data_IF_975267210692
#
_entry.id   IF_975267210692
#
_cell.length_a   1.000
_cell.length_b   1.000
_cell.length_c   1.000
_cell.angle_alpha   90.00
_cell.angle_beta   90.00
_cell.angle_gamma   90.00
#
_symmetry.space_group_name_H-M   'P 1'
#
loop_
_entity.id
_entity.type
_entity.pdbx_description
1 polymer ?
#
# COMPACT_ATOMS: atom_id res chain seq x y z
N UNK A 1 -21.45 -11.41 -1.70
CA UNK A 1 -20.37 -11.46 -2.36
C UNK A 1 -20.05 -10.50 -3.05
N UNK A 2 -20.52 -9.59 -3.91
CA UNK A 2 -20.31 -8.39 -5.01
C UNK A 2 -19.90 -7.67 -4.30
N UNK A 3 -20.68 -7.20 -3.18
CA UNK A 3 -20.23 -6.11 -1.91
C UNK A 3 -18.67 -5.85 -1.67
N UNK A 4 -18.60 -7.24 -1.03
CA UNK A 4 -17.15 -7.11 -0.24
C UNK A 4 -16.26 -7.26 -1.40
N UNK A 5 -16.35 -7.65 -2.69
CA UNK A 5 -15.20 -7.64 -3.99
C UNK A 5 -15.08 -6.66 -3.60
N UNK A 6 -16.44 -5.32 -4.25
CA UNK A 6 -15.99 -3.75 -4.27
C UNK A 6 -15.42 -3.27 -3.31
N UNK A 7 -15.65 -3.61 -1.59
CA UNK A 7 -15.19 -3.05 -1.10
C UNK A 7 -13.46 -3.56 -0.42
N UNK A 8 -13.04 -4.68 -0.82
CA UNK A 8 -11.88 -5.30 -0.78
C UNK A 8 -10.92 -4.36 -2.50
N UNK A 9 -11.51 -4.13 -3.24
CA UNK A 9 -11.27 -3.12 -4.43
C UNK A 9 -10.75 -2.10 -3.61
N UNK A 10 -11.70 -1.46 -3.01
CA UNK A 10 -12.04 -0.35 -2.59
C UNK A 10 -10.51 0.30 -1.92
N UNK A 11 -10.53 -0.47 -0.53
CA UNK A 11 -9.70 -1.24 0.19
C UNK A 11 -8.41 -0.75 -0.35
N UNK A 12 -7.87 -2.04 -1.25
CA UNK A 12 -6.57 -2.33 -1.97
C UNK A 12 -6.38 -0.43 -2.55
N UNK A 13 -7.37 -0.15 -3.48
CA UNK A 13 -6.97 1.40 -3.91
C UNK A 13 -6.62 2.02 -2.91
N UNK A 14 -7.11 2.54 -1.65
CA UNK A 14 -7.01 3.25 -0.93
C UNK A 14 -5.71 2.89 -0.32
N UNK A 15 -4.70 1.70 0.00
CA UNK A 15 -3.63 1.32 0.43
C UNK A 15 -2.61 2.22 -0.14
N UNK A 16 -3.30 1.60 -1.62
CA UNK A 16 -1.96 1.95 -2.78
C UNK A 16 -1.60 3.67 -3.01
N UNK A 17 -2.76 4.38 -2.99
CA UNK A 17 -2.69 6.21 -2.73
C UNK A 17 -1.53 6.03 -1.48
N UNK A 18 -2.10 5.50 -0.59
CA UNK A 18 -1.38 6.08 0.72
C UNK A 18 -0.10 5.48 0.97
N UNK A 19 0.58 4.55 0.42
CA UNK A 19 1.78 3.75 0.01
C UNK A 19 2.55 4.96 -0.83
N UNK A 20 1.62 5.27 -2.15
CA UNK A 20 2.36 6.05 -3.22
C UNK A 20 2.89 7.37 -2.53
N UNK A 21 1.86 7.99 -1.65
CA UNK A 21 2.21 9.37 -0.58
C UNK A 21 3.64 8.66 -0.29
N UNK A 22 3.55 8.03 0.71
CA UNK A 22 4.23 7.33 1.68
C UNK A 22 5.92 7.03 1.41
N UNK A 23 6.00 6.56 -0.04
CA UNK A 23 7.28 6.73 -0.76
C UNK A 23 7.45 8.17 -1.42
N UNK A 24 6.92 9.20 -1.23
CA UNK A 24 7.47 10.06 -1.95
C UNK A 24 8.23 11.08 -0.14
N UNK A 25 7.02 11.16 0.40
CA UNK A 25 8.00 11.09 1.97
C UNK A 25 9.09 10.28 2.10
N UNK A 26 9.33 8.98 1.70
CA UNK A 26 10.64 8.60 1.83
C UNK A 26 11.75 8.76 1.27
N UNK A 27 11.54 9.23 -0.40
CA UNK A 27 12.45 10.39 -0.86
C UNK A 27 12.77 11.76 -0.65
N UNK A 28 11.46 12.12 0.59
CA UNK A 28 12.00 13.10 0.89
C UNK A 28 13.12 13.35 2.41
N UNK A 29 12.64 12.50 2.80
CA UNK A 29 13.54 12.18 3.84
C UNK A 29 14.77 11.48 3.67
N UNK A 30 15.12 10.75 2.77
CA UNK A 30 16.13 10.17 2.24
C UNK A 30 17.84 10.95 1.90
N UNK A 31 16.74 12.35 1.12
CA UNK A 31 18.03 13.38 1.10
C UNK A 31 18.00 14.53 2.86
N UNK A 32 17.43 14.42 3.69
CA UNK A 32 17.80 14.73 5.06
C UNK A 32 18.77 14.58 6.19
N UNK A 33 18.16 15.06 6.94
CA UNK A 33 19.11 14.51 8.16
C UNK A 33 18.61 12.92 8.73
N UNK A 34 17.04 12.14 7.97
CA UNK A 34 16.89 11.50 8.71
C UNK A 34 16.70 10.29 7.60
N UNK A 35 17.77 10.33 6.95
CA UNK A 35 17.96 8.75 6.34
C UNK A 35 17.54 7.58 6.64
N UNK A 36 17.58 7.26 8.21
CA UNK A 36 16.97 6.44 8.86
C UNK A 36 15.65 5.75 8.77
N UNK A 37 15.17 7.01 9.37
CA UNK A 37 13.35 7.10 8.84
C UNK A 37 12.81 7.12 7.30
N UNK A 38 13.50 7.21 6.76
CA UNK A 38 13.72 7.08 5.15
C UNK A 38 13.66 5.31 4.77
N UNK A 39 14.70 4.45 5.34
CA UNK A 39 14.20 3.22 5.14
C UNK A 39 13.43 3.17 6.17
N UNK A 40 12.89 3.21 7.17
CA UNK A 40 11.52 2.68 8.09
C UNK A 40 10.41 2.75 7.25
N UNK A 41 10.02 4.14 6.78
CA UNK A 41 9.13 4.40 5.86
C UNK A 41 9.00 3.97 4.45
N UNK A 42 10.18 3.43 3.77
CA UNK A 42 10.32 2.46 2.66
C UNK A 42 9.91 1.20 2.94
N UNK A 43 10.19 0.82 3.94
CA UNK A 43 9.72 -0.54 4.12
C UNK A 43 8.41 -0.76 4.77
N UNK A 44 8.02 0.15 4.93
CA UNK A 44 6.17 0.30 5.51
C UNK A 44 5.24 0.54 4.15
N UNK A 45 6.04 0.93 2.91
CA UNK A 45 5.79 1.41 2.07
C UNK A 45 5.53 0.13 1.03
N UNK A 46 6.78 -1.00 1.19
CA UNK A 46 6.79 -2.19 0.76
C UNK A 46 5.78 -3.34 1.40
N UNK A 47 5.30 -3.47 2.30
CA UNK A 47 4.74 -4.19 3.33
C UNK A 47 2.90 -3.69 3.03
N UNK A 48 2.35 -2.69 2.86
CA UNK A 48 1.48 -1.95 1.99
C UNK A 48 1.26 -2.89 0.83
N UNK A 49 2.40 -2.42 0.12
CA UNK A 49 1.68 -3.21 -1.08
C UNK A 49 1.80 -4.87 -1.16
N UNK A 50 2.43 -5.34 -0.82
CA UNK A 50 1.98 -6.56 -0.12
C UNK A 50 0.53 -6.63 0.03
N UNK A 51 0.58 -6.18 1.00
CA UNK A 51 -1.51 -5.96 1.51
C UNK A 51 -2.30 -5.62 0.57
N UNK A 52 -1.83 -4.73 -0.46
CA UNK A 52 -2.81 -4.50 -2.00
C UNK A 52 -2.76 -5.50 -2.36
N UNK A 53 -1.72 -6.23 -2.76
CA UNK A 53 -2.04 -7.75 -3.71
C UNK A 53 -2.74 -8.74 -3.44
N UNK A 54 -2.56 -8.76 -1.65
CA UNK A 54 -3.53 -9.98 -1.43
C UNK A 54 -4.70 -9.38 -1.29
N UNK A 55 -5.24 -8.78 -1.20
CA UNK A 55 -6.15 -7.63 -1.22
C UNK A 55 -7.20 -7.98 -2.62
N UNK A 56 -6.24 -7.83 -3.84
CA UNK A 56 -6.77 -7.82 -4.86
C UNK A 56 -6.64 -9.21 -5.80
N UNK A 57 -6.30 -9.85 -4.74
CA UNK A 57 -5.80 -11.69 -5.00
C UNK A 57 -7.36 -11.72 -4.45
N UNK A 58 -7.59 -12.06 -3.02
CA UNK A 58 -8.97 -12.24 -2.73
C UNK A 58 -9.98 -11.56 -3.26
N UNK A 59 -9.79 -10.32 -3.85
CA UNK A 59 -11.21 -9.84 -4.05
C UNK A 59 -11.26 -10.88 -5.89
N UNK A 60 -10.17 -11.08 -6.65
CA UNK A 60 -10.65 -12.11 -7.57
C UNK A 60 -11.02 -13.25 -6.94
N UNK A 61 -10.50 -13.52 -6.13
CA UNK A 61 -10.79 -15.09 -5.97
C UNK A 61 -12.51 -15.38 -5.37
N UNK A 62 -13.31 -14.45 -4.98
CA UNK A 62 -14.32 -14.30 -4.51
C UNK A 62 -15.23 -13.61 -5.67
N UNK A 63 -14.84 -13.73 -6.94
CA UNK A 63 -15.35 -13.48 -8.28
C UNK A 63 -16.42 -14.72 -8.77
N UNK A 64 -17.25 -14.86 -8.77
CA UNK A 64 -17.77 -15.94 -9.45
C UNK A 64 -17.75 -16.11 -10.78
#
# INVERSE_FOLDING_TARGET
MKEIQQDLQKTANDLESISLSLAGHAVFLQHSIHAKDAADVSHQVVKLQDTVDDLRTIADRITP
#
